data_IF_882901342855
#
_entry.id   IF_882901342855
#
_cell.length_a   1.000
_cell.length_b   1.000
_cell.length_c   1.000
_cell.angle_alpha   90.00
_cell.angle_beta   90.00
_cell.angle_gamma   90.00
#
_symmetry.space_group_name_H-M   'P 1'
#
loop_
_entity.id
_entity.type
_entity.pdbx_description
1 polymer ?
#
# COMPACT_ATOMS: atom_id res chain seq x y z
N UNK A 1 24.73 -16.65 8.80
CA UNK A 1 23.97 -16.01 9.57
C UNK A 1 22.33 -15.49 8.26
N UNK A 2 21.43 -16.03 8.97
CA UNK A 2 20.21 -16.51 7.84
C UNK A 2 19.29 -15.47 8.08
N UNK A 3 18.45 -15.86 7.40
CA UNK A 3 17.16 -14.55 6.96
C UNK A 3 17.00 -13.58 8.36
N UNK A 4 17.00 -13.98 9.40
CA UNK A 4 16.70 -13.57 11.09
C UNK A 4 17.79 -12.89 11.68
N UNK A 5 17.74 -11.77 12.44
CA UNK A 5 18.44 -10.68 13.19
C UNK A 5 18.45 -11.42 14.15
N UNK A 6 19.90 -11.31 14.98
CA UNK A 6 19.77 -11.68 16.64
C UNK A 6 19.15 -10.85 17.71
N UNK A 7 18.66 -9.75 17.43
CA UNK A 7 18.08 -9.06 18.09
C UNK A 7 16.54 -8.38 17.09
N UNK A 8 15.63 -7.94 17.30
CA UNK A 8 14.53 -7.84 16.86
C UNK A 8 14.91 -6.32 16.40
N UNK A 9 14.56 -5.65 14.83
CA UNK A 9 14.19 -4.30 15.04
C UNK A 9 12.81 -3.88 16.02
N UNK A 10 12.59 -2.97 16.81
CA UNK A 10 11.54 -2.39 17.37
C UNK A 10 10.92 -1.40 17.36
N UNK A 11 11.75 -0.51 16.14
CA UNK A 11 11.57 1.17 15.63
C UNK A 11 10.14 0.83 14.85
N UNK A 12 9.01 1.64 15.26
CA UNK A 12 7.96 1.69 14.19
C UNK A 12 7.81 3.11 13.70
N UNK A 13 7.61 2.74 12.19
CA UNK A 13 7.49 4.13 11.61
C UNK A 13 5.71 4.04 11.83
N UNK A 14 5.11 5.08 12.23
CA UNK A 14 3.85 5.22 12.52
C UNK A 14 3.42 6.81 11.57
N UNK A 15 2.46 6.68 10.95
CA UNK A 15 1.70 7.78 10.12
C UNK A 15 0.16 7.69 10.82
N UNK A 16 -0.20 9.26 10.52
CA UNK A 16 -1.82 9.15 10.92
C UNK A 16 -2.39 10.41 9.85
N UNK A 17 -3.96 10.74 9.67
CA UNK A 17 -4.29 11.42 8.82
C UNK A 17 -5.29 11.13 8.95
N UNK A 18 -6.55 12.33 8.65
CA UNK A 18 -7.57 12.70 8.31
C UNK A 18 -8.29 13.21 7.34
N UNK A 19 -8.96 13.31 6.64
CA UNK A 19 -10.05 14.31 6.08
C UNK A 19 -11.87 14.46 6.57
N UNK A 20 -12.35 15.24 6.14
CA UNK A 20 -13.98 15.50 6.38
C UNK A 20 -14.66 14.34 6.46
N UNK A 21 -14.21 13.36 6.10
CA UNK A 21 -14.99 12.18 5.62
C UNK A 21 -14.10 10.57 7.19
N UNK A 22 -13.29 10.88 6.86
CA UNK A 22 -12.72 9.39 7.86
C UNK A 22 -11.40 9.93 8.23
N UNK A 23 -10.85 9.16 9.54
CA UNK A 23 -9.43 9.34 10.12
C UNK A 23 -8.54 7.85 10.31
N UNK A 24 -7.88 7.59 9.96
CA UNK A 24 -6.70 6.79 9.66
C UNK A 24 -5.50 7.19 10.48
N UNK A 25 -4.86 5.73 10.94
CA UNK A 25 -3.39 5.75 11.68
C UNK A 25 -3.09 4.15 11.05
N UNK A 26 -1.89 4.16 10.64
CA UNK A 26 -1.33 3.13 10.45
C UNK A 26 0.63 3.21 11.46
N UNK A 27 1.03 1.63 11.10
CA UNK A 27 2.49 1.48 11.90
C UNK A 27 2.70 0.79 11.47
N UNK A 28 4.13 0.87 10.76
CA UNK A 28 4.85 -0.72 10.52
C UNK A 28 6.35 -0.95 11.29
N UNK A 29 6.72 -2.49 10.97
CA UNK A 29 7.97 -2.37 12.02
C UNK A 29 8.48 -3.48 11.52
N UNK A 30 10.28 -3.28 10.99
CA UNK A 30 11.04 -4.91 10.68
C UNK A 30 11.12 -6.03 11.42
N UNK A 31 10.64 -5.74 12.97
CA UNK A 31 10.76 -6.93 13.48
C UNK A 31 12.11 -7.62 13.80
N UNK A 32 11.78 -9.18 13.40
CA UNK A 32 13.35 -10.31 13.28
C UNK A 32 13.86 -10.75 11.94
N UNK A 33 13.09 -10.21 10.80
CA UNK A 33 14.25 -9.70 9.37
C UNK A 33 14.93 -8.72 8.91
N UNK A 34 15.74 -9.72 8.64
CA UNK A 34 16.97 -8.97 7.86
C UNK A 34 16.77 -7.79 7.04
N UNK A 35 15.65 -7.40 6.32
CA UNK A 35 14.84 -6.50 5.46
C UNK A 35 13.90 -6.37 6.24
N UNK A 36 13.30 -4.92 6.11
CA UNK A 36 11.93 -4.33 5.93
C UNK A 36 11.32 -4.66 4.17
N UNK A 37 10.29 -5.33 3.97
CA UNK A 37 10.20 -5.79 2.74
C UNK A 37 8.32 -5.15 2.46
N UNK A 38 7.66 -4.94 3.61
CA UNK A 38 6.28 -4.32 3.56
C UNK A 38 6.48 -3.02 2.77
N UNK A 39 5.55 -2.62 2.21
CA UNK A 39 5.06 -1.08 1.82
C UNK A 39 3.53 -1.01 2.19
N UNK A 40 3.01 0.18 2.32
CA UNK A 40 1.75 0.80 2.35
C UNK A 40 1.67 2.02 1.30
N UNK A 41 0.35 2.14 1.27
CA UNK A 41 -0.30 3.33 0.68
C UNK A 41 -1.75 4.17 1.69
N UNK A 42 -2.04 5.61 1.66
CA UNK A 42 -2.73 6.21 2.50
C UNK A 42 -3.18 7.42 1.78
N UNK A 43 -4.13 7.14 1.21
CA UNK A 43 -4.66 8.46 0.49
C UNK A 43 -5.71 8.70 1.07
N UNK A 44 -6.17 9.35 1.90
CA UNK A 44 -7.70 10.16 1.96
C UNK A 44 -8.39 10.87 1.36
N UNK A 45 -7.80 11.58 0.32
CA UNK A 45 -8.56 12.30 -0.99
C UNK A 45 -7.84 11.46 -2.05
N UNK A 46 -7.86 10.40 -2.32
CA UNK A 46 -7.70 9.37 -3.82
C UNK A 46 -8.55 10.52 -5.14
N UNK A 47 -9.29 10.58 -4.48
CA UNK A 47 -10.75 11.70 -5.40
C UNK A 47 -11.52 12.51 -4.73
N UNK A 48 -12.49 12.76 -5.21
CA UNK A 48 -13.56 13.86 -4.81
C UNK A 48 -14.25 12.77 -3.33
N UNK A 49 -14.72 11.89 -4.05
CA UNK A 49 -15.51 10.37 -3.28
C UNK A 49 -15.02 9.73 -2.44
N UNK A 50 -13.63 9.70 -2.93
CA UNK A 50 -13.07 7.91 -2.23
C UNK A 50 -12.02 8.45 -1.35
N UNK A 51 -11.77 7.04 -0.78
CA UNK A 51 -9.91 7.00 -0.07
C UNK A 51 -9.49 5.34 -0.41
N UNK A 52 -8.11 5.73 -0.56
CA UNK A 52 -7.45 4.41 -0.67
C UNK A 52 -6.30 4.22 0.41
N UNK A 53 -6.31 2.68 0.46
CA UNK A 53 -5.50 2.04 1.51
C UNK A 53 -4.98 0.87 0.90
N UNK A 54 -4.01 0.47 1.23
CA UNK A 54 -3.28 -0.55 0.86
C UNK A 54 -2.10 -1.10 1.51
N UNK A 55 -1.91 -2.52 1.63
CA UNK A 55 -0.64 -2.68 2.83
C UNK A 55 -0.05 -4.12 1.55
N UNK A 56 1.21 -3.98 1.55
CA UNK A 56 1.81 -4.85 0.42
C UNK A 56 2.92 -5.67 0.87
N UNK A 57 2.66 -7.13 1.28
CA UNK A 57 3.66 -7.73 2.10
C UNK A 57 4.61 -8.23 0.78
N UNK A 58 6.11 -7.52 0.48
CA UNK A 58 7.16 -7.93 -0.07
C UNK A 58 7.60 -9.61 0.34
N UNK A 59 7.88 -9.88 -0.77
CA UNK A 59 8.89 -11.39 -0.85
C UNK A 59 9.69 -11.53 -1.96
N UNK A 60 11.09 -11.77 -1.28
CA UNK A 60 12.11 -11.79 -2.56
C UNK A 60 12.82 -10.51 -3.05
N UNK A 61 12.41 -9.38 -2.14
CA UNK A 61 12.59 -8.04 -2.06
C UNK A 61 11.80 -7.11 -2.05
N UNK A 62 12.08 -5.72 -1.65
CA UNK A 62 11.13 -4.86 -1.30
C UNK A 62 9.97 -4.29 -2.75
N UNK A 63 11.03 -4.30 -3.87
CA UNK A 63 10.52 -3.42 -4.64
C UNK A 63 9.29 -3.74 -5.69
N UNK A 64 9.07 -4.76 -5.60
CA UNK A 64 7.38 -5.09 -5.73
C UNK A 64 6.50 -4.45 -5.16
N UNK A 65 6.60 -4.25 -4.02
CA UNK A 65 5.56 -4.11 -2.71
C UNK A 65 5.72 -2.47 -2.55
N UNK A 66 6.65 -1.87 -2.89
CA UNK A 66 7.32 -1.08 -3.12
C UNK A 66 5.85 0.01 -4.49
N UNK A 67 6.69 -0.40 -5.39
CA UNK A 67 6.31 -0.22 -6.94
C UNK A 67 4.59 -0.78 -6.77
N UNK A 68 3.75 -1.37 -6.74
CA UNK A 68 2.26 -1.25 -6.10
C UNK A 68 1.82 -0.16 -5.14
N UNK A 69 2.48 -0.06 -4.16
CA UNK A 69 2.09 1.03 -2.82
C UNK A 69 2.17 2.31 -3.67
N UNK A 70 3.11 2.47 -4.57
CA UNK A 70 3.33 3.95 -5.89
C UNK A 70 2.30 4.20 -6.35
N UNK A 71 1.91 2.61 -6.72
CA UNK A 71 1.20 2.99 -8.88
C UNK A 71 -0.07 2.41 -8.44
N UNK A 72 -0.90 1.04 -7.69
CA UNK A 72 -1.82 0.71 -8.03
C UNK A 72 -3.33 1.78 -7.88
N UNK A 73 -3.27 2.43 -7.14
CA UNK A 73 -4.30 3.43 -6.78
C UNK A 73 -4.32 4.33 -7.73
N UNK A 74 -2.91 4.80 -8.94
CA UNK A 74 -2.91 5.46 -10.15
C UNK A 74 -3.36 4.33 -11.40
N UNK A 75 -3.41 3.46 -11.63
CA UNK A 75 -3.59 2.75 -12.51
C UNK A 75 -5.02 2.41 -12.11
N UNK A 76 -5.89 2.15 -10.96
CA UNK A 76 -7.14 2.27 -10.86
C UNK A 76 -7.94 3.61 -11.27
N UNK A 77 -7.27 4.55 -11.23
CA UNK A 77 -7.89 6.13 -11.36
C UNK A 77 -8.03 5.80 -12.60
N UNK A 78 -7.22 5.22 -13.80
CA UNK A 78 -6.60 5.81 -15.03
C UNK A 78 -7.71 4.94 -16.08
N UNK A 79 -8.28 3.74 -15.12
CA UNK A 79 -9.05 2.87 -15.92
C UNK A 79 -10.15 3.32 -16.04
N UNK A 80 -11.23 3.20 -17.57
CA UNK A 80 -12.32 3.89 -17.82
C UNK A 80 -13.49 2.83 -17.00
N UNK A 81 -13.66 1.75 -16.46
CA UNK A 81 -14.18 1.08 -15.52
C UNK A 81 -14.35 2.09 -13.93
N UNK A 82 -13.29 2.49 -13.30
CA UNK A 82 -13.34 3.49 -12.70
C UNK A 82 -14.18 4.75 -13.18
N UNK A 83 -13.80 5.17 -13.93
CA UNK A 83 -14.86 6.41 -14.66
C UNK A 83 -16.16 6.48 -14.69
N UNK A 84 -16.46 5.18 -14.98
CA UNK A 84 -17.78 3.96 -15.21
C UNK A 84 -18.97 3.92 -13.89
N UNK A 85 -17.54 4.30 -12.71
CA UNK A 85 -18.24 4.08 -11.06
C UNK A 85 -18.08 2.30 -10.79
N UNK A 86 -17.24 1.51 -11.47
CA UNK A 86 -17.43 0.01 -12.04
C UNK A 86 -15.91 0.24 -10.86
N UNK A 87 -15.73 0.15 -9.55
CA UNK A 87 -14.57 0.51 -9.13
C UNK A 87 -13.54 -1.22 -8.86
N UNK A 88 -15.00 -2.32 -8.88
CA UNK A 88 -14.33 -3.44 -8.81
C UNK A 88 -13.51 -4.22 -9.98
N UNK A 89 -14.50 -3.63 -11.33
CA UNK A 89 -13.38 -4.08 -12.58
C UNK A 89 -12.54 -3.37 -12.63
N UNK A 90 -12.36 -1.98 -12.06
CA UNK A 90 -10.64 -0.98 -12.24
C UNK A 90 -9.87 -2.24 -11.52
N UNK A 91 -9.88 -1.96 -9.96
CA UNK A 91 -9.43 -2.92 -9.34
C UNK A 91 -8.56 -3.83 -9.67
N UNK A 92 -9.39 -4.75 -10.52
CA UNK A 92 -8.93 -6.32 -11.03
C UNK A 92 -8.35 -5.85 -12.63
N UNK A 93 -8.50 -4.97 -13.02
CA UNK A 93 -7.54 -4.31 -14.38
C UNK A 93 -6.18 -3.84 -13.92
N UNK A 94 -6.51 -2.97 -12.53
CA UNK A 94 -5.10 -2.71 -12.25
C UNK A 94 -3.82 -3.32 -11.52
N UNK A 95 -4.50 -4.61 -10.89
CA UNK A 95 -3.89 -5.53 -10.52
C UNK A 95 -3.40 -6.83 -12.20
N UNK A 96 -4.17 -6.49 -13.26
CA UNK A 96 -3.31 -7.35 -14.04
C UNK A 96 -2.21 -6.57 -14.91
N UNK A 97 -2.22 -4.90 -14.79
CA UNK A 97 -1.84 -4.35 -15.36
C UNK A 97 -0.44 -4.04 -14.94
N UNK A 98 0.05 -4.14 -13.50
CA UNK A 98 0.82 -3.84 -12.83
C UNK A 98 1.50 -5.31 -12.43
N UNK A 99 1.39 -6.59 -12.48
CA UNK A 99 2.06 -7.78 -12.75
C UNK A 99 2.21 -7.97 -14.21
#
# INVERSE_FOLDING_TARGET
>A
MGIYLSTPKTEKFSDDGENDRLRYGLSSMQGWRATMEDAHAAYPDLDSSTSFFGVFDGHGGKVVAKFCAKYLHQQMLHNDAYAAGDIGTSIKKAFFRLD
#
